data_IF_185407457056
#
_entry.id   IF_185407457056
#
_cell.length_a   1.000
_cell.length_b   1.000
_cell.length_c   1.000
_cell.angle_alpha   90.00
_cell.angle_beta   90.00
_cell.angle_gamma   90.00
#
_symmetry.space_group_name_H-M   'P 1'
#
loop_
_entity.id
_entity.type
_entity.pdbx_description
1 polymer ?
#
# COMPACT_ATOMS: atom_id res chain seq x y z
N UNK A 1 15.25 -51.82 -24.72
CA UNK A 1 15.89 -51.53 -23.25
C UNK A 1 16.78 -50.37 -23.99
N UNK A 2 16.47 -48.69 -23.14
CA UNK A 2 16.86 -47.81 -22.37
C UNK A 2 17.80 -47.24 -23.40
N UNK A 3 17.82 -46.14 -23.56
CA UNK A 3 19.09 -44.93 -23.43
C UNK A 3 18.81 -43.82 -23.30
N UNK A 4 18.33 -43.34 -22.11
CA UNK A 4 18.64 -42.05 -21.57
C UNK A 4 18.24 -40.54 -21.91
N UNK A 5 17.95 -39.60 -21.92
CA UNK A 5 17.68 -38.52 -20.29
C UNK A 5 18.62 -37.61 -21.11
N UNK A 6 18.73 -36.37 -21.46
CA UNK A 6 19.02 -34.91 -21.43
C UNK A 6 18.25 -33.78 -20.76
N UNK A 7 17.79 -34.23 -19.60
CA UNK A 7 17.29 -32.73 -19.42
C UNK A 7 17.98 -31.66 -18.92
N UNK A 8 18.04 -30.64 -19.73
CA UNK A 8 18.78 -29.76 -19.30
C UNK A 8 18.30 -28.93 -17.71
N UNK A 9 19.27 -29.17 -16.64
CA UNK A 9 18.37 -28.15 -15.08
C UNK A 9 19.48 -26.93 -15.65
N UNK A 10 18.19 -25.99 -15.77
CA UNK A 10 18.67 -24.83 -15.70
C UNK A 10 18.69 -24.26 -13.83
N UNK A 11 20.05 -24.37 -13.53
CA UNK A 11 20.34 -24.20 -12.38
C UNK A 11 19.80 -22.65 -11.91
N UNK A 12 18.51 -22.94 -10.88
CA UNK A 12 17.84 -21.31 -10.68
C UNK A 12 18.94 -20.62 -9.79
N UNK A 13 19.45 -19.49 -9.37
CA UNK A 13 20.21 -19.07 -8.13
C UNK A 13 19.22 -18.60 -7.60
N UNK A 14 18.77 -18.81 -6.56
CA UNK A 14 18.34 -18.74 -5.02
C UNK A 14 18.93 -18.08 -4.53
N UNK A 15 18.62 -16.32 -5.28
CA UNK A 15 18.79 -15.34 -4.50
C UNK A 15 17.58 -15.27 -3.12
N UNK A 16 18.33 -15.84 -1.41
CA UNK A 16 17.63 -15.36 -0.43
C UNK A 16 18.32 -14.15 -0.46
N UNK A 17 17.05 -13.30 -0.52
CA UNK A 17 16.81 -11.25 0.20
C UNK A 17 16.85 -12.34 1.90
N UNK A 18 17.46 -12.06 2.35
CA UNK A 18 17.27 -12.11 3.94
C UNK A 18 15.89 -10.97 4.37
N UNK A 19 15.01 -11.63 5.19
CA UNK A 19 14.05 -10.40 5.28
C UNK A 19 14.70 -10.03 6.45
N UNK A 20 14.32 -9.17 6.99
CA UNK A 20 15.01 -8.19 8.03
C UNK A 20 14.19 -8.64 9.17
N UNK A 21 14.43 -9.49 10.08
CA UNK A 21 13.88 -10.35 11.27
C UNK A 21 13.78 -8.56 11.89
N UNK A 22 12.70 -7.71 11.66
CA UNK A 22 12.76 -6.51 12.93
C UNK A 22 12.24 -7.54 14.25
N UNK A 23 13.25 -7.56 14.86
CA UNK A 23 12.84 -8.19 16.64
C UNK A 23 12.98 -6.79 17.09
N UNK A 24 11.30 -6.65 17.50
CA UNK A 24 10.77 -5.81 18.18
C UNK A 24 11.33 -5.57 19.22
N UNK A 25 12.24 -5.32 19.89
CA UNK A 25 12.59 -4.93 21.26
C UNK A 25 11.53 -4.08 21.89
N UNK A 26 10.44 -4.57 22.65
CA UNK A 26 9.73 -3.87 23.17
C UNK A 26 10.62 -3.55 24.47
N UNK A 27 11.14 -2.27 24.36
CA UNK A 27 11.41 -0.87 24.98
C UNK A 27 9.86 -0.65 26.16
N UNK A 28 9.97 -1.19 27.19
CA UNK A 28 8.77 -0.71 28.20
C UNK A 28 9.13 1.31 28.31
N UNK A 29 8.11 1.65 27.17
CA UNK A 29 8.28 3.17 27.91
C UNK A 29 6.88 3.48 28.11
N UNK A 30 6.48 4.12 29.27
CA UNK A 30 5.79 4.94 30.03
C UNK A 30 4.68 4.80 29.29
N UNK A 31 3.13 4.63 28.82
CA UNK A 31 2.19 5.18 28.04
C UNK A 31 2.31 7.11 28.39
N UNK A 32 3.36 7.58 28.08
CA UNK A 32 3.34 8.68 27.48
C UNK A 32 2.42 8.80 26.50
N UNK A 33 1.72 10.01 26.27
CA UNK A 33 0.38 10.40 25.18
C UNK A 33 1.17 9.62 23.85
N UNK A 34 1.48 8.98 23.43
CA UNK A 34 1.83 9.00 22.39
C UNK A 34 1.21 9.28 20.90
N UNK A 35 1.22 10.51 20.44
CA UNK A 35 0.64 11.25 19.48
C UNK A 35 1.03 10.11 18.33
N UNK A 36 0.29 9.50 17.49
CA UNK A 36 0.16 8.75 16.32
C UNK A 36 1.20 9.59 15.25
N UNK A 37 1.76 8.93 14.34
CA UNK A 37 2.41 9.58 13.77
C UNK A 37 2.00 10.24 12.18
N UNK A 38 1.90 10.91 11.51
CA UNK A 38 1.06 11.48 10.54
C UNK A 38 1.60 10.26 9.49
N UNK A 39 1.18 9.62 8.96
CA UNK A 39 1.54 8.41 7.57
C UNK A 39 0.42 9.21 6.16
N UNK A 40 1.06 9.57 4.96
CA UNK A 40 0.36 10.12 3.79
C UNK A 40 0.87 8.59 2.75
N UNK A 41 -0.59 8.42 2.13
CA UNK A 41 -0.01 7.43 1.04
C UNK A 41 -0.28 7.99 -0.20
N UNK A 42 0.97 7.62 -1.19
CA UNK A 42 0.78 8.23 -2.97
C UNK A 42 0.80 6.75 -3.29
N UNK A 43 -0.37 6.62 -4.03
CA UNK A 43 -0.89 5.68 -5.01
C UNK A 43 -2.22 6.00 -6.04
N UNK A 44 -2.10 5.07 -7.04
CA UNK A 44 -2.97 5.20 -8.17
C UNK A 44 -3.49 3.92 -8.65
N UNK A 45 -2.45 2.99 -9.03
CA UNK A 45 -3.33 1.17 -9.11
C UNK A 45 -3.92 0.91 -8.51
N UNK A 46 -4.60 0.33 -9.24
CA UNK A 46 -5.25 -1.49 -8.07
C UNK A 46 -4.46 -2.03 -7.16
N UNK A 47 -3.54 -2.21 -7.58
CA UNK A 47 -2.30 -2.75 -6.90
C UNK A 47 -1.77 -2.17 -5.67
N UNK A 48 -2.12 -1.06 -5.66
CA UNK A 48 -2.07 -0.15 -4.51
C UNK A 48 -2.78 0.13 -3.52
N UNK A 49 -3.77 -0.15 -3.90
CA UNK A 49 -5.24 0.10 -2.76
C UNK A 49 -5.39 -1.08 -1.84
N UNK A 50 -4.82 -2.47 -2.16
CA UNK A 50 -4.65 -3.69 -1.22
C UNK A 50 -3.14 -2.99 0.27
N UNK A 51 -2.72 -2.09 -0.27
CA UNK A 51 -1.76 -1.60 0.53
C UNK A 51 -2.37 -0.96 1.14
N UNK A 52 -3.16 0.49 0.64
CA UNK A 52 -3.35 1.43 1.52
C UNK A 52 -4.74 0.42 2.52
N UNK A 53 -5.85 -0.62 2.05
CA UNK A 53 -6.13 -0.99 3.02
C UNK A 53 -6.06 -1.87 4.38
N UNK A 54 -4.84 -2.51 4.23
CA UNK A 54 -3.97 -2.93 5.13
C UNK A 54 -3.10 -1.95 6.27
N UNK A 55 -2.60 -0.73 5.61
CA UNK A 55 -2.50 0.35 6.19
C UNK A 55 -3.73 1.30 7.38
N UNK A 56 -4.80 0.71 6.35
CA UNK A 56 -6.43 1.82 7.11
C UNK A 56 -6.62 0.98 8.47
N UNK A 57 -6.34 -0.32 8.17
CA UNK A 57 -6.44 -1.62 9.25
C UNK A 57 -5.61 -1.75 10.28
N UNK A 58 -4.14 -1.44 9.94
CA UNK A 58 -3.35 -1.24 11.10
C UNK A 58 -3.18 0.01 11.48
N UNK A 59 -3.83 1.45 11.36
CA UNK A 59 -4.17 2.47 11.84
C UNK A 59 -5.21 2.87 12.50
N UNK A 60 -6.05 1.84 12.54
CA UNK A 60 -7.40 1.93 13.36
C UNK A 60 -7.15 1.25 14.73
N UNK A 61 -6.20 0.44 14.94
CA UNK A 61 -5.57 0.07 15.95
C UNK A 61 -5.25 0.94 17.18
N UNK A 62 -5.96 0.76 18.66
CA UNK A 62 -5.51 1.73 19.71
C UNK A 62 -3.80 1.56 19.89
N UNK A 63 -3.14 0.61 19.58
CA UNK A 63 -1.51 0.47 19.64
C UNK A 63 -0.91 0.90 18.76
N UNK A 64 -1.54 1.39 17.18
CA UNK A 64 -1.39 1.72 16.36
C UNK A 64 0.30 2.59 16.57
N UNK A 65 1.42 2.83 15.73
CA UNK A 65 2.11 3.88 15.89
C UNK A 65 1.77 5.11 15.22
N UNK A 66 0.86 4.99 13.87
CA UNK A 66 0.44 5.70 12.89
C UNK A 66 -0.78 5.90 12.70
N UNK A 67 -1.10 6.95 11.83
CA UNK A 67 -2.62 7.23 11.47
C UNK A 67 -2.19 7.52 9.90
N UNK A 68 -3.49 6.80 8.81
CA UNK A 68 -3.37 7.88 7.62
C UNK A 68 -4.18 9.13 7.54
N UNK A 69 -3.13 9.67 7.28
CA UNK A 69 -3.46 11.36 7.69
C UNK A 69 -3.85 11.89 5.97
N UNK A 70 -3.55 11.32 5.13
CA UNK A 70 -3.99 12.07 4.03
C UNK A 70 -3.58 10.83 2.69
N UNK A 71 -4.29 10.53 1.27
CA UNK A 71 -4.30 9.81 0.66
C UNK A 71 -3.92 11.16 -0.77
N UNK A 72 -2.75 10.86 -1.60
CA UNK A 72 -2.64 11.69 -3.05
C UNK A 72 -2.60 10.21 -4.18
N UNK A 73 -3.18 10.91 -5.01
CA UNK A 73 -3.35 10.24 -6.07
C UNK A 73 -3.88 10.67 -7.39
N UNK A 74 -3.97 10.07 -8.44
CA UNK A 74 -4.36 10.86 -9.62
C UNK A 74 -5.46 11.28 -9.30
N UNK A 75 -5.50 12.82 -10.51
CA UNK A 75 -7.13 13.11 -11.01
C UNK A 75 -7.98 12.01 -11.35
N UNK A 76 -9.26 12.21 -11.51
CA UNK A 76 -10.50 11.92 -11.85
C UNK A 76 -10.16 11.13 -13.27
N UNK A 77 -9.67 10.39 -13.92
CA UNK A 77 -9.50 9.99 -15.98
C UNK A 77 -10.41 9.41 -15.81
N UNK A 78 -10.96 9.57 -17.21
CA UNK A 78 -11.51 8.71 -18.26
C UNK A 78 -10.94 7.52 -18.60
N UNK A 79 -11.51 6.47 -17.92
CA UNK A 79 -11.33 4.81 -17.83
C UNK A 79 -12.49 4.23 -18.56
N UNK A 80 -12.40 3.01 -19.01
CA UNK A 80 -13.72 2.06 -19.61
C UNK A 80 -13.84 1.93 -20.82
N UNK A 81 -14.58 1.63 -21.54
CA UNK A 81 -15.56 1.48 -23.26
C UNK A 81 -16.36 3.30 -22.34
N UNK A 82 -16.36 4.11 -23.96
CA UNK A 82 -16.93 5.42 -23.39
C UNK A 82 -16.34 6.10 -23.02
N UNK A 83 -15.23 6.57 -22.25
CA UNK A 83 -14.07 7.07 -21.53
C UNK A 83 -14.62 7.74 -20.29
N UNK A 84 -15.53 7.07 -19.54
CA UNK A 84 -16.47 7.91 -18.00
C UNK A 84 -15.18 8.27 -17.22
N UNK A 85 -15.57 9.16 -16.71
CA UNK A 85 -14.22 10.10 -15.95
C UNK A 85 -15.02 9.18 -14.53
N UNK A 86 -13.19 8.85 -13.74
CA UNK A 86 -13.55 7.93 -12.78
C UNK A 86 -12.72 8.33 -12.12
N UNK A 87 -12.84 8.45 -10.35
CA UNK A 87 -11.68 8.22 -9.41
C UNK A 87 -11.03 7.07 -10.20
N UNK A 88 -9.83 7.19 -9.17
CA UNK A 88 -8.35 5.99 -9.54
C UNK A 88 -8.85 5.04 -8.60
N UNK A 89 -8.11 3.98 -8.37
CA UNK A 89 -8.64 3.08 -8.12
C UNK A 89 -8.44 2.62 -6.46
N UNK A 90 -7.28 3.80 -6.11
CA UNK A 90 -6.97 4.02 -4.92
C UNK A 90 -8.14 5.15 -4.17
N UNK A 91 -8.00 6.22 -4.92
CA UNK A 91 -9.56 7.16 -4.18
C UNK A 91 -10.89 6.66 -3.96
N UNK A 92 -10.98 5.71 -5.03
CA UNK A 92 -12.46 4.64 -5.04
C UNK A 92 -12.24 4.18 -3.91
N UNK A 93 -11.43 3.09 -3.39
CA UNK A 93 -11.33 2.19 -2.31
C UNK A 93 -11.21 2.93 -1.32
N UNK A 94 -10.34 4.35 -1.19
CA UNK A 94 -10.65 5.15 0.19
C UNK A 94 -11.90 5.66 0.80
N UNK A 95 -12.89 5.98 -0.32
CA UNK A 95 -13.74 7.06 -0.33
C UNK A 95 -14.88 5.78 0.21
N UNK A 96 -14.79 3.98 -0.60
CA UNK A 96 -15.53 3.54 -0.24
C UNK A 96 -15.40 2.77 1.19
N UNK A 97 -13.95 3.00 1.50
CA UNK A 97 -13.33 2.75 3.10
C UNK A 97 -13.75 4.31 4.43
N UNK A 98 -15.21 4.80 3.75
CA UNK A 98 -15.34 6.38 4.69
C UNK A 98 -14.28 7.06 5.27
N UNK A 99 -12.96 6.97 4.13
CA UNK A 99 -12.05 7.68 4.62
C UNK A 99 -12.37 9.44 3.72
N UNK A 100 -12.10 10.34 4.79
CA UNK A 100 -12.44 12.12 4.47
C UNK A 100 -12.43 12.06 3.24
N UNK A 101 -13.06 12.75 2.29
CA UNK A 101 -12.96 13.55 0.89
C UNK A 101 -12.13 14.50 0.57
N UNK A 102 -11.97 15.50 1.79
CA UNK A 102 -11.02 16.41 2.12
C UNK A 102 -9.44 16.15 2.36
N UNK A 103 -9.03 14.96 2.29
CA UNK A 103 -8.16 14.58 2.86
C UNK A 103 -7.73 13.92 1.15
N UNK A 104 -8.09 13.41 0.46
CA UNK A 104 -7.76 12.89 -0.51
C UNK A 104 -7.42 13.82 -1.77
N UNK A 105 -6.02 13.75 -1.60
CA UNK A 105 -5.40 15.15 -2.59
C UNK A 105 -5.07 14.88 -4.20
N UNK A 106 -5.91 15.33 -5.29
CA UNK A 106 -5.39 15.10 -6.76
C UNK A 106 -4.56 15.75 -7.13
N UNK A 107 -3.40 16.17 -6.79
CA UNK A 107 -2.81 17.33 -7.27
C UNK A 107 -2.60 17.32 -9.05
N UNK A 108 -2.81 18.30 -9.39
CA UNK A 108 -2.82 18.39 -11.27
C UNK A 108 -1.39 19.11 -12.00
N UNK A 109 -0.56 19.18 -12.59
CA UNK A 109 0.06 19.68 -13.24
C UNK A 109 0.27 20.71 -11.86
N UNK A 110 1.91 21.22 -12.23
CA UNK A 110 2.62 22.50 -12.05
C UNK A 110 2.82 23.15 -12.57
N UNK A 111 1.86 24.64 -12.64
CA UNK A 111 2.07 25.65 -13.42
C UNK A 111 3.80 25.81 -13.67
#
# INVERSE_FOLDING_TARGET
MHHLSSSSLMLRRLCCLATPSFSSSAAVFPPSSKKKKKLVFLGSPSVSASVLETLLDASSASTSLFEVAAIVTQPPSGRDRGRKVLPSPVAQHALDRGFPEDLIFTPVKAS
#
